data_IF_480545599840
#
_entry.id   IF_480545599840
#
_cell.length_a   1.000
_cell.length_b   1.000
_cell.length_c   1.000
_cell.angle_alpha   90.00
_cell.angle_beta   90.00
_cell.angle_gamma   90.00
#
_symmetry.space_group_name_H-M   'P 1'
#
loop_
_entity.id
_entity.type
_entity.pdbx_description
1 polymer ?
#
# COMPACT_ATOMS: atom_id res chain seq x y z
N UNK A 1 58.46 10.43 17.35
CA UNK A 1 57.10 11.36 17.63
C UNK A 1 56.66 10.49 16.50
N UNK A 2 55.19 9.81 16.81
CA UNK A 2 54.43 9.41 15.82
C UNK A 2 53.33 9.80 15.42
N UNK A 3 53.06 9.82 14.07
CA UNK A 3 52.07 10.83 13.58
C UNK A 3 51.08 9.71 13.42
N UNK A 4 49.74 9.71 13.92
CA UNK A 4 48.64 9.31 14.27
C UNK A 4 47.89 9.36 12.59
N UNK A 5 47.88 8.49 11.91
CA UNK A 5 47.16 8.42 10.32
C UNK A 5 46.07 8.32 10.93
N UNK A 6 45.20 9.08 10.87
CA UNK A 6 43.51 9.36 10.81
C UNK A 6 42.92 9.11 9.49
N UNK A 7 42.50 7.22 9.30
CA UNK A 7 42.11 7.06 7.61
C UNK A 7 40.51 7.55 7.86
N UNK A 8 40.05 8.77 6.75
CA UNK A 8 38.17 8.67 7.61
C UNK A 8 37.82 7.51 6.45
N UNK A 9 36.96 7.16 7.67
CA UNK A 9 36.09 6.15 7.40
C UNK A 9 34.74 6.70 6.52
N UNK A 10 34.79 6.64 4.87
CA UNK A 10 34.07 6.83 4.18
C UNK A 10 32.27 6.00 4.50
N UNK A 11 31.72 7.21 4.79
CA UNK A 11 30.18 6.29 5.60
C UNK A 11 29.38 6.07 4.07
N UNK A 12 29.81 5.21 3.76
CA UNK A 12 28.46 4.80 2.73
C UNK A 12 27.33 4.88 3.44
N UNK A 13 26.60 6.04 3.28
CA UNK A 13 25.29 6.37 3.18
C UNK A 13 24.47 5.94 2.17
N UNK A 14 23.85 4.18 2.09
CA UNK A 14 23.08 3.88 1.91
C UNK A 14 22.01 4.88 1.53
N UNK A 15 21.86 5.54 0.09
CA UNK A 15 20.91 5.82 -0.13
C UNK A 15 19.55 5.10 -0.38
N UNK A 16 19.03 4.66 1.00
CA UNK A 16 17.71 4.10 0.31
C UNK A 16 16.50 4.84 0.00
N UNK A 17 16.33 4.10 -1.13
CA UNK A 17 15.79 5.15 -2.35
C UNK A 17 14.53 6.03 -1.33
N UNK A 18 14.54 7.36 -1.13
CA UNK A 18 13.39 8.03 -0.15
C UNK A 18 11.97 7.18 -1.58
N UNK A 19 11.50 6.47 -1.01
CA UNK A 19 10.06 6.65 -2.03
C UNK A 19 9.42 8.26 -1.49
N UNK A 20 9.48 8.87 -2.81
CA UNK A 20 8.97 10.25 -3.14
C UNK A 20 7.52 10.25 -2.55
N UNK A 21 7.22 10.47 -1.12
CA UNK A 21 6.45 10.70 -0.78
C UNK A 21 5.30 12.55 -0.60
N UNK A 22 4.30 12.26 -1.54
CA UNK A 22 3.25 13.20 -1.60
C UNK A 22 2.55 13.57 -0.65
N UNK A 23 2.46 14.68 -0.07
CA UNK A 23 1.16 15.03 1.15
C UNK A 23 0.36 16.10 0.75
N UNK A 24 -0.88 15.49 0.51
CA UNK A 24 -1.76 16.60 -0.10
C UNK A 24 -3.05 16.07 0.61
N UNK A 25 -4.60 16.69 0.80
CA UNK A 25 -5.77 16.52 1.08
C UNK A 25 -6.99 15.44 0.73
N UNK A 26 -7.32 14.79 1.40
CA UNK A 26 -8.01 13.27 1.51
C UNK A 26 -9.28 13.66 2.40
N UNK A 27 -10.18 13.70 1.22
CA UNK A 27 -11.52 13.98 2.30
C UNK A 27 -11.98 15.09 2.89
N UNK A 28 -11.00 16.16 2.91
CA UNK A 28 -10.77 17.25 4.27
C UNK A 28 -9.50 16.82 5.12
N UNK A 29 -8.79 15.95 4.94
CA UNK A 29 -8.05 15.76 5.95
C UNK A 29 -6.56 15.38 5.16
N UNK A 30 -5.63 15.60 6.01
CA UNK A 30 -3.64 15.35 5.34
C UNK A 30 -3.50 13.89 4.76
N UNK A 31 -3.25 13.58 3.80
CA UNK A 31 -3.10 12.33 3.49
C UNK A 31 -1.56 11.87 2.95
N UNK A 32 -1.04 10.59 2.79
CA UNK A 32 0.48 10.24 2.25
C UNK A 32 -0.36 9.52 0.75
N UNK A 33 0.93 9.97 -0.07
CA UNK A 33 0.22 9.84 -1.21
C UNK A 33 1.31 8.99 -2.09
N UNK A 34 0.91 7.58 -2.44
CA UNK A 34 2.41 7.07 -3.71
C UNK A 34 1.07 7.09 -4.88
N UNK A 35 2.01 7.27 -5.83
CA UNK A 35 1.91 7.35 -7.26
C UNK A 35 2.49 6.52 -8.26
N UNK A 36 2.15 5.62 -9.24
CA UNK A 36 2.47 5.12 -9.84
C UNK A 36 4.36 5.05 -10.34
N UNK A 37 4.41 6.22 -10.07
CA UNK A 37 5.78 6.57 -10.45
C UNK A 37 6.59 5.66 -8.82
N UNK A 38 6.05 5.81 -7.94
CA UNK A 38 6.69 5.61 -7.12
C UNK A 38 6.64 4.04 -6.66
N UNK A 39 6.36 3.51 -7.82
CA UNK A 39 6.13 2.12 -7.27
C UNK A 39 7.05 0.96 -8.43
N UNK A 40 7.81 -0.05 -7.88
CA UNK A 40 8.46 -0.67 -8.80
C UNK A 40 7.67 -2.24 -9.49
N UNK A 41 8.27 -2.42 -10.65
CA UNK A 41 7.09 -3.12 -11.17
C UNK A 41 7.45 -4.76 -10.26
N UNK A 42 5.83 -5.29 -10.45
CA UNK A 42 4.83 -5.08 -10.86
C UNK A 42 3.84 -3.84 -10.47
N UNK A 43 3.83 -3.65 -9.46
CA UNK A 43 2.76 -2.65 -8.72
C UNK A 43 2.34 -1.46 -9.65
N UNK A 44 3.41 -1.18 -10.07
CA UNK A 44 3.50 0.40 -11.19
C UNK A 44 2.01 -0.14 -12.56
N UNK A 45 2.06 -1.70 -12.71
CA UNK A 45 1.02 -1.92 -13.47
C UNK A 45 -0.36 -1.91 -13.58
N UNK A 46 -0.07 -1.83 -12.16
CA UNK A 46 -2.01 -2.35 -11.41
C UNK A 46 -2.30 -1.21 -10.56
N UNK A 47 -1.83 -0.34 -10.01
CA UNK A 47 -1.72 0.91 -9.26
C UNK A 47 -1.84 1.88 -10.01
N UNK A 48 -2.65 3.07 -9.76
CA UNK A 48 -2.52 4.64 -10.25
C UNK A 48 -1.71 5.33 -9.48
N UNK A 49 -2.60 5.05 -8.35
CA UNK A 49 -2.25 5.17 -6.80
C UNK A 49 -2.46 4.98 -5.93
N UNK A 50 -2.01 5.13 -4.19
CA UNK A 50 -2.62 4.99 -2.91
C UNK A 50 -2.67 6.14 -2.25
N UNK A 51 -3.46 6.55 -1.81
CA UNK A 51 -3.88 7.62 -0.77
C UNK A 51 -3.85 6.63 1.19
N UNK A 52 -3.21 7.57 1.94
CA UNK A 52 -3.04 6.91 3.39
C UNK A 52 -3.84 8.21 3.95
N UNK A 53 -4.81 8.24 4.32
CA UNK A 53 -5.54 9.19 5.33
C UNK A 53 -4.59 9.26 6.76
N UNK A 54 -4.25 10.36 6.91
CA UNK A 54 -3.16 10.65 8.31
C UNK A 54 -3.63 11.26 9.29
N UNK A 55 -5.21 11.46 9.27
CA UNK A 55 -6.37 12.21 10.32
C UNK A 55 -7.10 11.17 10.74
N UNK A 56 -6.12 10.03 11.23
CA UNK A 56 -6.85 9.03 11.50
C UNK A 56 -7.66 9.12 13.46
N UNK A 57 -9.03 9.82 13.40
CA UNK A 57 -9.73 10.17 14.38
C UNK A 57 -11.60 9.48 14.21
N UNK A 58 -12.32 10.27 13.11
CA UNK A 58 -13.70 9.63 13.35
C UNK A 58 -14.59 9.65 11.91
N UNK A 59 -14.17 8.55 11.04
CA UNK A 59 -15.01 8.22 9.65
C UNK A 59 -14.44 8.88 8.70
N UNK A 60 -13.17 8.82 7.74
CA UNK A 60 -12.27 8.83 7.29
C UNK A 60 -12.23 7.55 6.75
N UNK A 61 -11.95 7.42 5.21
CA UNK A 61 -11.82 6.53 4.65
C UNK A 61 -10.23 5.74 4.73
N UNK A 62 -10.02 4.91 5.51
CA UNK A 62 -8.57 4.33 5.63
C UNK A 62 -7.22 4.54 4.51
N UNK A 63 -7.68 4.31 3.52
CA UNK A 63 -6.88 3.85 2.16
C UNK A 63 -7.69 4.57 1.48
N UNK A 64 -7.45 5.14 -0.07
CA UNK A 64 -8.08 4.83 -1.30
C UNK A 64 -7.03 4.15 -1.93
N UNK A 65 -7.75 3.25 -3.32
CA UNK A 65 -6.86 2.24 -3.77
C UNK A 65 -7.07 2.79 -4.65
N UNK A 66 -6.37 3.26 -5.98
CA UNK A 66 -6.48 4.02 -7.39
C UNK A 66 -6.36 2.95 -8.26
N UNK A 67 -6.70 1.44 -8.83
CA UNK A 67 -6.07 0.95 -9.58
C UNK A 67 -6.17 1.12 -10.93
N UNK A 68 -5.28 0.98 -11.73
CA UNK A 68 -5.26 0.35 -13.81
C UNK A 68 -6.40 -0.06 -13.73
N UNK A 69 -7.22 -0.11 -15.41
CA UNK A 69 -7.63 -0.85 -15.99
C UNK A 69 -7.18 -2.37 -16.32
N UNK A 70 -6.11 -2.34 -16.36
CA UNK A 70 -5.11 -3.77 -16.08
C UNK A 70 -5.27 -4.52 -14.43
N UNK A 71 -4.98 -3.14 -13.54
CA UNK A 71 -4.96 -3.35 -12.16
C UNK A 71 -6.52 -4.57 -12.08
N UNK A 72 -7.50 -3.88 -12.54
CA UNK A 72 -8.80 -4.93 -12.42
C UNK A 72 -8.77 -5.64 -12.86
N UNK A 73 -8.66 -5.54 -14.37
CA UNK A 73 -9.06 -6.79 -15.16
C UNK A 73 -7.80 -8.17 -14.56
N UNK A 74 -6.89 -8.02 -14.04
CA UNK A 74 -5.59 -8.59 -13.94
C UNK A 74 -6.70 -9.83 -11.97
N UNK A 75 -7.05 -8.53 -11.69
CA UNK A 75 -7.95 -9.22 -9.85
C UNK A 75 -9.43 -10.04 -10.33
N UNK A 76 -9.78 -9.59 -11.45
CA UNK A 76 -10.52 -10.79 -12.34
C UNK A 76 -10.31 -11.76 -12.99
N UNK A 77 -8.89 -11.82 -13.22
CA UNK A 77 -8.60 -13.38 -13.83
C UNK A 77 -8.43 -14.59 -13.09
N UNK A 78 -8.11 -15.42 -13.66
CA UNK A 78 -7.68 -16.76 -13.45
C UNK A 78 -6.58 -16.72 -12.49
N UNK A 79 -5.84 -15.89 -12.52
CA UNK A 79 -4.67 -15.68 -11.68
C UNK A 79 -4.95 -14.46 -10.77
N UNK A 80 -5.94 -13.95 -10.84
CA UNK A 80 -6.23 -12.67 -9.72
C UNK A 80 -5.64 -13.19 -8.32
N UNK A 81 -5.93 -13.87 -7.41
CA UNK A 81 -5.21 -14.81 -6.02
C UNK A 81 -3.98 -13.68 -5.87
N UNK A 82 -3.15 -14.17 -7.37
CA UNK A 82 -1.47 -13.64 -6.87
C UNK A 82 -1.40 -11.96 -6.68
N UNK A 83 -2.47 -11.37 -7.71
CA UNK A 83 -2.02 -10.12 -7.94
C UNK A 83 -2.61 -9.69 -6.62
N UNK A 84 -3.77 -9.86 -6.39
CA UNK A 84 -4.83 -9.44 -4.87
C UNK A 84 -3.68 -9.15 -3.59
N UNK A 85 -3.42 -10.76 -3.47
CA UNK A 85 -1.61 -10.45 -3.10
C UNK A 85 -0.83 -9.46 -2.38
N UNK A 86 -0.42 -9.31 -3.73
CA UNK A 86 0.60 -8.58 -4.13
C UNK A 86 0.19 -6.92 -3.57
N UNK A 87 -1.09 -6.16 -3.71
CA UNK A 87 -1.75 -5.56 -3.99
C UNK A 87 -2.01 -5.00 -2.28
N UNK A 88 -2.39 -6.05 -2.10
CA UNK A 88 -2.79 -6.20 -0.16
C UNK A 88 -1.86 -6.24 0.61
N UNK A 89 -0.44 -6.56 0.24
CA UNK A 89 1.04 -6.80 1.11
C UNK A 89 1.32 -4.84 0.69
N UNK A 90 1.10 -4.72 -0.39
CA UNK A 90 1.66 -3.18 -0.20
C UNK A 90 0.69 -2.40 0.56
N UNK A 91 -0.43 -2.49 0.50
CA UNK A 91 -1.47 -1.78 1.28
C UNK A 91 -0.98 -1.31 2.60
N UNK A 92 -0.85 -2.97 3.05
CA UNK A 92 -0.89 -3.58 4.91
C UNK A 92 0.84 -3.11 5.08
N UNK A 93 1.68 -3.05 3.97
CA UNK A 93 2.75 -3.09 4.51
C UNK A 93 3.30 -1.46 5.03
N UNK A 94 2.62 -0.61 4.44
CA UNK A 94 3.17 0.63 4.79
C UNK A 94 2.66 1.01 5.71
N UNK A 95 4.13 1.95 6.65
CA UNK A 95 3.75 2.49 7.82
C UNK A 95 2.82 3.54 8.27
N UNK A 96 2.17 4.03 7.15
CA UNK A 96 0.99 4.63 6.88
C UNK A 96 -0.15 3.64 7.57
N UNK A 97 -0.46 2.53 7.27
CA UNK A 97 -1.26 1.50 7.44
C UNK A 97 -1.48 1.42 9.22
N UNK A 98 -3.03 1.64 9.79
CA UNK A 98 -2.68 1.76 11.08
C UNK A 98 -4.14 0.81 11.46
N UNK A 99 -4.63 0.21 10.88
CA UNK A 99 -5.58 -0.38 11.40
C UNK A 99 -5.59 -2.11 11.77
N UNK A 100 -5.93 -2.64 12.31
CA UNK A 100 -5.80 -3.92 12.78
C UNK A 100 -7.12 -5.49 11.79
N UNK A 101 -7.07 -4.45 10.74
CA UNK A 101 -7.80 -5.53 10.21
C UNK A 101 -7.01 -6.75 9.39
N UNK A 102 -7.59 -7.89 9.62
CA UNK A 102 -7.31 -8.88 8.69
C UNK A 102 -6.69 -8.68 7.32
N UNK A 103 -5.41 -9.29 7.04
CA UNK A 103 -5.25 -9.74 5.73
C UNK A 103 -6.40 -9.60 4.24
N UNK A 104 -7.42 -11.08 4.95
CA UNK A 104 -8.45 -11.44 4.09
C UNK A 104 -9.60 -10.37 3.73
N UNK A 105 -9.81 -9.84 4.85
CA UNK A 105 -10.94 -8.46 5.20
C UNK A 105 -10.58 -7.00 4.16
N UNK A 106 -8.99 -6.97 3.69
CA UNK A 106 -8.76 -6.16 3.12
C UNK A 106 -8.83 -7.30 1.88
N UNK A 107 -8.24 -7.69 1.70
CA UNK A 107 -8.40 -8.25 -0.03
C UNK A 107 -9.82 -8.64 0.03
N UNK A 108 -10.54 -9.23 0.46
CA UNK A 108 -12.17 -9.10 0.11
C UNK A 108 -12.84 -7.93 -0.49
N UNK A 109 -12.67 -6.70 0.38
CA UNK A 109 -12.78 -5.39 0.34
C UNK A 109 -12.17 -5.27 -1.25
N UNK A 110 -11.06 -5.41 -1.35
CA UNK A 110 -10.48 -4.90 -3.00
C UNK A 110 -11.18 -5.84 -4.48
N UNK A 111 -11.52 -7.02 -3.66
CA UNK A 111 -12.02 -8.17 -4.74
C UNK A 111 -13.40 -7.69 -5.21
N UNK A 112 -14.00 -7.36 -4.07
CA UNK A 112 -15.53 -6.92 -4.11
C UNK A 112 -15.47 -5.49 -4.75
N UNK A 113 -14.75 -4.46 -4.54
CA UNK A 113 -14.85 -3.38 -5.39
C UNK A 113 -14.36 -3.30 -7.25
N UNK A 114 -13.48 -4.48 -7.03
CA UNK A 114 -13.35 -4.63 -8.29
C UNK A 114 -14.65 -5.58 -9.33
N UNK A 115 -15.08 -6.36 -8.82
CA UNK A 115 -16.13 -7.05 -8.73
C UNK A 115 -17.15 -6.21 -9.23
N UNK A 116 -18.01 -5.34 -7.93
CA UNK A 116 -19.04 -4.88 -8.62
C UNK A 116 -19.18 -3.05 -8.57
N UNK A 117 -17.99 -2.75 -8.52
CA UNK A 117 -17.86 -1.35 -9.23
C UNK A 117 -16.80 -0.87 -10.14
N UNK A 118 -17.27 -0.31 -11.28
CA UNK A 118 -16.45 0.02 -12.35
C UNK A 118 -15.24 1.61 -11.79
N UNK A 119 -15.62 1.70 -11.07
CA UNK A 119 -15.66 3.05 -10.14
C UNK A 119 -14.35 3.57 -9.54
N UNK A 120 -13.15 3.78 -10.36
CA UNK A 120 -12.30 4.05 -9.00
C UNK A 120 -12.65 5.29 -8.29
N UNK A 121 -12.44 5.60 -6.91
CA UNK A 121 -11.45 4.71 -6.21
C UNK A 121 -11.61 3.38 -5.13
N UNK A 122 -11.28 2.32 -4.91
CA UNK A 122 -11.41 1.83 -3.79
C UNK A 122 -11.58 2.21 -2.61
N UNK A 123 -12.41 2.45 -1.91
CA UNK A 123 -11.80 2.58 -0.50
C UNK A 123 -12.23 1.78 0.53
N UNK A 124 -10.97 1.57 1.12
CA UNK A 124 -10.65 0.38 2.63
C UNK A 124 -10.59 1.66 3.46
N UNK A 125 -11.29 0.82 4.48
CA UNK A 125 -12.09 1.70 5.68
C UNK A 125 -10.94 1.43 7.08
N UNK A 126 -10.33 1.66 7.88
CA UNK A 126 -9.79 1.24 8.97
C UNK A 126 -10.60 0.24 9.88
N UNK A 127 -12.21 0.47 9.62
CA UNK A 127 -12.76 -0.32 10.95
C UNK A 127 -14.11 -1.03 10.68
N UNK A 128 -13.87 -1.70 9.07
CA UNK A 128 -14.98 -2.20 8.77
C UNK A 128 -14.93 -3.48 10.14
N UNK A 129 -15.84 -3.92 10.29
CA UNK A 129 -16.50 -4.88 11.36
C UNK A 129 -16.24 -6.28 10.57
N UNK A 130 -15.81 -6.56 9.67
CA UNK A 130 -15.96 -7.99 8.94
C UNK A 130 -14.45 -8.86 8.35
N UNK A 131 -14.98 -9.90 8.94
CA UNK A 131 -13.53 -11.39 9.08
C UNK A 131 -12.58 -10.99 9.87
N UNK A 132 -12.67 -11.57 11.24
CA UNK A 132 -11.02 -10.97 12.30
C UNK A 132 -10.85 -12.61 12.48
N UNK A 133 -11.02 -13.31 11.45
CA UNK A 133 -10.33 -15.04 12.22
C UNK A 133 -9.51 -15.87 10.70
N UNK A 134 -8.63 -15.04 9.84
CA UNK A 134 -8.06 -15.43 9.12
C UNK A 134 -6.39 -14.45 9.05
N UNK A 135 -5.36 -15.20 9.14
CA UNK A 135 -4.18 -14.68 8.90
C UNK A 135 -3.59 -14.58 7.53
N UNK A 136 -2.53 -13.88 7.12
CA UNK A 136 -1.83 -14.46 5.50
C UNK A 136 -1.57 -15.84 5.53
N UNK A 137 -1.45 -16.44 4.48
CA UNK A 137 -0.83 -17.68 4.49
C UNK A 137 0.88 -17.21 4.46
N UNK A 138 1.24 -17.80 5.59
CA UNK A 138 2.54 -17.85 4.98
C UNK A 138 3.38 -18.91 4.38
N UNK A 139 3.54 -18.61 3.48
CA UNK A 139 4.25 -19.28 2.05
C UNK A 139 5.77 -19.26 2.79
N UNK A 140 6.08 -20.61 3.23
CA UNK A 140 7.42 -21.22 3.54
C UNK A 140 8.43 -20.64 2.65
N UNK A 141 9.64 -20.64 2.91
CA UNK A 141 11.29 -19.91 2.40
C UNK A 141 11.53 -21.31 1.33
#
# INVERSE_FOLDING_TARGET
>A
MAALMIVPVAVLMLVTSVEAKTYDNFAGHSAVQYYQSDMDYPLSEYIERVEYDTDYGANGPGVRLYLTENGKDMINSESGSEYLSIITDYVTGRQEWRSDRSYVSIATEIAEHCLFNRVSPTHIEYFYSDLKSWEKPVYGR
#
